data_IF_789914058900
#
_entry.id   IF_789914058900
#
_cell.length_a   1.000
_cell.length_b   1.000
_cell.length_c   1.000
_cell.angle_alpha   90.00
_cell.angle_beta   90.00
_cell.angle_gamma   90.00
#
_symmetry.space_group_name_H-M   'P 1'
#
loop_
_entity.id
_entity.type
_entity.pdbx_description
1 polymer ?
#
# COMPACT_ATOMS: atom_id res chain seq x y z
N UNK A 1 0.04 53.57 -26.37
CA UNK A 1 0.93 52.96 -25.34
C UNK A 1 0.34 51.83 -24.37
N UNK A 2 0.70 50.82 -24.49
CA UNK A 2 0.51 49.36 -23.62
C UNK A 2 1.39 48.76 -22.81
N UNK A 3 1.28 48.37 -21.37
CA UNK A 3 1.92 47.20 -21.14
C UNK A 3 1.48 47.40 -19.25
N UNK A 4 1.63 46.42 -19.03
CA UNK A 4 1.82 44.44 -19.43
C UNK A 4 0.42 44.05 -18.18
N UNK A 5 -0.38 43.13 -18.37
CA UNK A 5 0.19 41.65 -18.75
C UNK A 5 1.05 40.52 -17.82
N UNK A 6 0.23 40.04 -16.63
CA UNK A 6 0.79 38.78 -16.18
C UNK A 6 -0.47 37.87 -16.32
N UNK A 7 -0.47 36.57 -17.09
CA UNK A 7 -1.07 35.99 -17.11
C UNK A 7 -0.75 34.26 -16.35
N UNK A 8 -1.42 33.72 -15.72
CA UNK A 8 -1.01 32.11 -15.15
C UNK A 8 -2.23 31.40 -15.92
N UNK A 9 -1.42 30.64 -16.39
CA UNK A 9 -2.16 29.00 -17.24
C UNK A 9 -1.53 27.96 -16.68
N UNK A 10 -2.74 27.20 -16.11
CA UNK A 10 -2.36 25.92 -15.90
C UNK A 10 -2.35 24.63 -16.95
N UNK A 11 -0.64 24.27 -16.97
CA UNK A 11 -0.01 23.36 -17.60
C UNK A 11 -1.06 22.12 -17.78
N UNK A 12 -1.58 21.51 -18.81
CA UNK A 12 -1.79 20.03 -18.76
C UNK A 12 -0.99 19.51 -19.34
N UNK A 13 -0.25 18.55 -18.61
CA UNK A 13 0.83 17.54 -18.97
C UNK A 13 0.06 16.03 -19.51
N UNK A 14 0.29 15.92 -20.84
CA UNK A 14 -0.68 15.10 -21.88
C UNK A 14 1.02 13.65 -21.53
N UNK A 15 0.36 12.46 -21.31
CA UNK A 15 1.21 11.27 -21.40
C UNK A 15 1.33 11.25 -23.04
N UNK A 16 2.73 10.98 -23.86
CA UNK A 16 2.48 10.64 -25.16
C UNK A 16 4.71 10.14 -24.83
N UNK A 17 4.52 8.81 -25.13
CA UNK A 17 5.50 7.93 -25.16
C UNK A 17 5.40 6.72 -26.16
N UNK A 18 5.31 6.57 -27.59
CA UNK A 18 6.21 5.36 -28.27
C UNK A 18 7.39 5.80 -28.74
N UNK A 19 8.36 4.97 -29.09
CA UNK A 19 9.73 4.96 -29.66
C UNK A 19 10.47 6.16 -29.22
N UNK A 20 11.36 5.19 -28.29
CA UNK A 20 12.92 4.71 -28.68
C UNK A 20 13.55 3.81 -27.65
N UNK A 21 14.09 2.78 -28.11
CA UNK A 21 14.34 1.76 -26.71
C UNK A 21 15.26 2.20 -26.37
N UNK A 22 15.04 2.10 -24.83
CA UNK A 22 15.74 1.91 -24.02
C UNK A 22 14.84 1.72 -22.65
N UNK A 23 14.13 0.55 -21.93
CA UNK A 23 13.43 0.67 -21.02
C UNK A 23 14.35 1.13 -19.92
N UNK A 24 14.86 2.18 -19.54
CA UNK A 24 15.05 3.13 -18.60
C UNK A 24 13.53 2.36 -17.14
N UNK A 25 14.22 1.73 -16.01
CA UNK A 25 13.40 1.21 -14.91
C UNK A 25 12.82 2.49 -14.54
N UNK A 26 11.76 2.36 -14.24
CA UNK A 26 10.60 3.44 -13.52
C UNK A 26 10.95 3.96 -12.05
N UNK A 27 11.84 2.94 -11.58
CA UNK A 27 12.33 3.54 -10.69
C UNK A 27 13.26 4.42 -10.09
N UNK A 28 13.62 5.10 -11.00
CA UNK A 28 14.18 5.79 -10.85
C UNK A 28 14.25 8.01 -10.64
N UNK A 29 12.79 7.94 -10.54
CA UNK A 29 11.63 9.47 -10.33
C UNK A 29 11.82 9.68 -9.08
N UNK A 30 11.91 8.82 -8.04
CA UNK A 30 10.62 8.89 -6.78
C UNK A 30 11.68 8.63 -5.35
N UNK A 31 12.73 9.76 -5.33
CA UNK A 31 13.53 9.65 -4.17
C UNK A 31 13.85 11.07 -3.33
N UNK A 32 12.58 11.21 -2.50
CA UNK A 32 12.69 12.43 -1.74
C UNK A 32 12.56 11.50 -0.02
N UNK A 33 13.79 11.12 0.55
CA UNK A 33 13.39 10.66 1.62
C UNK A 33 13.43 12.01 2.80
N UNK A 34 12.57 11.37 3.54
CA UNK A 34 12.65 11.70 5.19
C UNK A 34 12.51 10.53 5.98
N UNK A 35 13.27 10.05 6.92
CA UNK A 35 12.77 9.11 8.03
C UNK A 35 12.88 10.08 9.50
N UNK A 36 12.02 9.32 9.74
CA UNK A 36 11.71 9.45 11.56
C UNK A 36 11.19 7.85 12.13
N UNK A 37 12.11 7.15 12.62
CA UNK A 37 12.69 6.08 13.20
C UNK A 37 12.91 6.35 14.50
N UNK A 38 11.81 6.72 15.33
CA UNK A 38 12.15 6.05 17.29
C UNK A 38 11.01 6.23 17.67
N UNK A 39 11.02 5.15 18.46
CA UNK A 39 10.08 4.50 19.16
C UNK A 39 10.19 5.30 20.54
N UNK A 40 9.83 6.49 20.83
CA UNK A 40 9.84 7.25 21.71
C UNK A 40 8.32 6.90 22.57
N UNK A 41 8.17 7.08 24.22
CA UNK A 41 7.07 7.29 24.67
C UNK A 41 6.54 8.35 24.44
N UNK A 42 5.05 8.62 24.44
CA UNK A 42 4.73 9.99 24.09
C UNK A 42 5.26 10.97 24.80
N UNK A 43 5.34 11.89 23.35
CA UNK A 43 5.67 13.09 24.48
C UNK A 43 5.35 13.64 25.30
N UNK A 44 5.91 14.33 26.43
CA UNK A 44 5.87 14.90 27.56
C UNK A 44 4.67 16.08 27.38
N UNK A 45 4.47 16.54 25.97
CA UNK A 45 3.01 17.41 25.97
C UNK A 45 2.04 16.82 24.85
N UNK A 46 1.95 15.46 25.14
CA UNK A 46 0.75 14.84 24.71
C UNK A 46 -0.61 14.98 25.49
N UNK A 47 -1.65 14.85 24.88
CA UNK A 47 -2.74 15.11 25.72
C UNK A 47 -3.20 13.91 26.09
N UNK A 48 -3.20 13.09 27.86
CA UNK A 48 -3.32 11.96 28.16
C UNK A 48 -5.50 11.97 28.12
N UNK A 49 -5.99 10.86 27.15
CA UNK A 49 -7.25 10.90 27.05
C UNK A 49 -7.72 9.17 27.33
N UNK A 50 -8.62 9.26 28.72
CA UNK A 50 -8.62 7.78 29.23
C UNK A 50 -10.57 7.49 28.90
N UNK A 51 -10.40 6.68 28.10
CA UNK A 51 -11.40 6.03 27.30
C UNK A 51 -12.28 5.27 28.27
N UNK A 52 -11.45 4.83 29.64
CA UNK A 52 -12.32 3.95 30.26
C UNK A 52 -13.27 4.56 31.29
N UNK A 53 -13.13 5.77 31.84
CA UNK A 53 -14.33 6.21 31.98
C UNK A 53 -15.49 7.25 30.98
N UNK A 54 -15.05 7.53 29.99
CA UNK A 54 -15.43 8.26 28.73
C UNK A 54 -15.04 7.67 27.73
N UNK A 55 -15.67 6.50 27.27
CA UNK A 55 -15.31 6.17 25.72
C UNK A 55 -15.10 6.82 24.39
N UNK A 56 -16.16 8.17 24.67
CA UNK A 56 -16.52 9.24 23.86
C UNK A 56 -14.96 10.02 23.81
N UNK A 57 -14.42 10.18 24.64
CA UNK A 57 -13.31 11.35 25.29
C UNK A 57 -12.21 11.04 24.05
N UNK A 58 -11.90 10.78 23.36
CA UNK A 58 -10.80 10.49 22.02
C UNK A 58 -11.57 11.47 20.79
N UNK A 59 -12.73 11.43 20.44
CA UNK A 59 -13.48 11.84 19.57
C UNK A 59 -13.83 13.39 20.26
N UNK A 60 -14.00 13.71 21.57
CA UNK A 60 -14.16 14.89 22.34
C UNK A 60 -12.72 15.29 21.93
N UNK A 61 -11.70 15.35 22.54
CA UNK A 61 -10.71 15.63 22.42
C UNK A 61 -10.27 16.18 21.06
N UNK A 62 -10.11 15.39 19.88
CA UNK A 62 -9.54 15.72 18.33
C UNK A 62 -10.92 16.88 18.25
N UNK A 63 -12.37 16.76 18.47
CA UNK A 63 -13.32 17.57 18.24
C UNK A 63 -12.88 19.20 19.16
N UNK A 64 -12.94 19.06 20.47
CA UNK A 64 -12.11 20.38 21.13
C UNK A 64 -10.24 21.07 20.42
N UNK A 65 -9.89 20.55 19.99
CA UNK A 65 -8.51 21.02 19.67
C UNK A 65 -8.10 21.86 18.49
N UNK A 66 -7.34 22.83 19.21
CA UNK A 66 -7.75 23.84 18.10
C UNK A 66 -6.84 23.69 16.72
N UNK A 67 -6.64 24.47 15.92
CA UNK A 67 -6.74 24.37 14.65
C UNK A 67 -5.36 25.55 14.97
N UNK A 68 -4.05 24.43 15.58
CA UNK A 68 -3.15 24.64 15.64
C UNK A 68 -1.84 24.22 14.59
N UNK A 69 -0.80 25.67 14.45
CA UNK A 69 0.76 25.52 13.87
C UNK A 69 1.45 24.36 13.90
N UNK A 70 0.90 23.65 15.43
CA UNK A 70 2.05 22.30 15.68
C UNK A 70 0.90 21.44 15.88
N UNK A 71 1.84 20.32 15.94
CA UNK A 71 1.26 19.06 15.75
C UNK A 71 0.00 18.86 17.12
N UNK A 72 -0.86 18.13 17.35
CA UNK A 72 -1.62 18.04 18.18
C UNK A 72 -1.61 16.36 18.86
N UNK A 73 -1.27 16.29 19.77
CA UNK A 73 -0.65 14.73 20.22
C UNK A 73 -2.07 14.25 21.51
N UNK A 74 -2.54 13.15 21.15
CA UNK A 74 -3.86 12.36 21.63
C UNK A 74 -2.80 11.07 22.41
N UNK A 75 -3.02 10.80 23.69
CA UNK A 75 -2.20 9.55 24.66
C UNK A 75 -3.36 9.26 24.89
N UNK A 76 -3.83 8.11 23.72
CA UNK A 76 -4.95 7.00 24.49
C UNK A 76 -4.83 5.53 25.57
N UNK A 77 -5.92 5.70 26.20
CA UNK A 77 -5.91 4.27 27.21
C UNK A 77 -7.52 3.83 27.39
N UNK A 78 -7.60 2.74 27.28
CA UNK A 78 -8.79 1.73 27.56
C UNK A 78 -9.30 1.71 26.02
N UNK A 79 -10.33 1.54 26.12
CA UNK A 79 -11.46 1.15 24.75
C UNK A 79 -12.13 2.35 23.80
N UNK A 80 -11.61 3.34 23.53
CA UNK A 80 -12.58 4.36 22.13
C UNK A 80 -13.50 3.64 21.79
N UNK A 81 -14.49 4.38 21.39
CA UNK A 81 -15.33 4.42 20.85
C UNK A 81 -15.97 4.93 19.28
N UNK A 82 -15.66 4.23 18.46
CA UNK A 82 -16.01 5.26 17.41
C UNK A 82 -17.55 5.43 16.74
N UNK A 83 -17.38 5.70 15.78
CA UNK A 83 -16.51 6.30 14.49
C UNK A 83 -16.02 8.01 14.92
N UNK A 84 -14.67 7.11 15.00
CA UNK A 84 -13.66 8.83 15.15
C UNK A 84 -13.17 9.13 13.72
N UNK A 85 -14.03 10.75 13.67
CA UNK A 85 -13.79 11.52 12.55
C UNK A 85 -12.55 12.41 12.12
N UNK A 86 -11.82 12.07 11.90
CA UNK A 86 -10.45 13.60 11.93
C UNK A 86 -10.40 13.97 10.67
N UNK A 87 -10.75 15.51 10.86
CA UNK A 87 -11.03 16.50 9.68
C UNK A 87 -10.10 17.59 9.91
N UNK A 88 -8.56 17.16 11.12
CA UNK A 88 -8.52 18.44 11.29
C UNK A 88 -6.49 17.86 10.88
N UNK A 89 -5.92 18.59 10.41
CA UNK A 89 -4.64 18.62 10.17
C UNK A 89 -3.59 18.42 11.74
N UNK A 90 -2.25 17.78 11.15
CA UNK A 90 -1.20 17.32 12.06
C UNK A 90 -2.08 16.97 13.13
N UNK A 91 -2.42 15.36 13.60
CA UNK A 91 -3.33 15.12 14.34
C UNK A 91 -2.53 13.74 14.50
N UNK A 92 -2.00 13.61 15.72
CA UNK A 92 -1.42 12.16 16.31
C UNK A 92 -1.87 12.09 17.76
N UNK A 93 -2.30 10.26 17.49
CA UNK A 93 -3.00 9.39 18.39
C UNK A 93 -2.08 8.41 18.58
N UNK A 94 -1.90 8.22 19.66
CA UNK A 94 -0.61 7.43 20.42
C UNK A 94 -1.10 6.32 21.25
N UNK A 95 -0.92 4.97 21.72
CA UNK A 95 -1.22 4.40 22.83
C UNK A 95 -0.16 4.53 23.68
N UNK A 96 -0.29 4.92 25.25
CA UNK A 96 0.44 4.97 26.20
C UNK A 96 1.38 4.37 27.07
N UNK A 97 0.73 2.31 26.58
CA UNK A 97 1.50 1.32 26.81
C UNK A 97 1.28 0.36 25.80
N UNK A 98 1.87 -0.19 25.49
CA UNK A 98 1.09 -1.43 24.61
C UNK A 98 0.44 -2.18 25.20
N UNK A 99 -0.62 -2.10 24.02
CA UNK A 99 -2.00 -2.64 24.12
C UNK A 99 -3.03 -2.23 25.19
N UNK A 100 -2.79 -1.31 25.57
CA UNK A 100 -4.10 -0.48 26.46
C UNK A 100 -5.15 0.52 26.10
N UNK A 101 -5.10 1.27 25.02
CA UNK A 101 -5.38 1.71 24.23
C UNK A 101 -5.98 1.16 22.85
N UNK A 102 -7.28 1.05 22.62
CA UNK A 102 -7.93 0.41 21.25
C UNK A 102 -9.01 1.19 20.94
N UNK A 103 -9.20 1.25 19.89
CA UNK A 103 -10.19 1.61 19.24
C UNK A 103 -11.63 1.05 18.51
N UNK A 104 -12.64 0.61 18.80
CA UNK A 104 -13.81 -0.18 18.15
C UNK A 104 -14.87 0.60 17.95
N UNK A 105 -15.71 0.26 16.94
CA UNK A 105 -16.73 0.71 16.67
C UNK A 105 -18.08 0.71 18.18
N UNK A 106 -18.56 1.11 18.19
CA UNK A 106 -19.29 2.28 19.31
C UNK A 106 -21.04 0.87 18.95
N UNK A 107 -21.37 -0.13 19.68
CA UNK A 107 -22.34 -1.72 19.84
C UNK A 107 -23.58 -1.08 19.42
N UNK A 108 -23.97 0.17 19.71
CA UNK A 108 -25.30 0.96 19.45
C UNK A 108 -25.25 1.43 17.89
N UNK A 109 -23.86 1.78 17.25
CA UNK A 109 -23.84 2.01 16.03
C UNK A 109 -23.99 0.72 14.41
N UNK A 110 -24.04 -0.65 15.44
CA UNK A 110 -24.29 -2.23 14.60
C UNK A 110 -25.55 -2.27 14.49
N UNK A 111 -26.20 -1.34 13.80
CA UNK A 111 -27.56 -1.10 12.96
C UNK A 111 -26.99 -2.49 11.55
N UNK A 112 -28.38 -2.58 11.22
CA UNK A 112 -28.01 -3.92 9.57
C UNK A 112 -27.67 -3.16 8.70
N UNK A 113 -27.34 -1.86 8.73
CA UNK A 113 -26.58 -1.24 7.29
C UNK A 113 -25.10 -1.33 7.74
N UNK A 114 -24.10 -2.49 7.76
CA UNK A 114 -22.90 -2.96 8.30
C UNK A 114 -22.46 -2.46 7.06
N UNK A 115 -22.72 -2.09 5.91
CA UNK A 115 -21.93 -1.94 4.37
C UNK A 115 -21.14 -0.56 4.73
N UNK A 116 -21.41 0.49 5.37
CA UNK A 116 -20.60 1.73 5.20
C UNK A 116 -20.01 2.67 6.43
N UNK A 117 -20.26 1.75 7.70
CA UNK A 117 -19.39 2.62 8.77
C UNK A 117 -18.13 2.08 9.19
N UNK A 118 -17.37 3.06 9.27
CA UNK A 118 -16.00 3.00 9.67
C UNK A 118 -15.61 3.39 10.99
N UNK A 119 -14.72 2.40 11.74
CA UNK A 119 -14.32 2.75 12.84
C UNK A 119 -13.23 4.20 12.85
N UNK A 120 -12.50 4.25 11.93
CA UNK A 120 -11.56 5.46 11.96
C UNK A 120 -12.00 6.33 10.56
N UNK A 121 -12.11 7.54 10.41
CA UNK A 121 -12.20 8.20 9.05
C UNK A 121 -11.69 9.27 8.88
N UNK A 122 -10.31 9.01 8.36
CA UNK A 122 -9.38 10.69 7.84
C UNK A 122 -9.53 11.36 6.88
N UNK A 123 -9.85 12.52 7.06
CA UNK A 123 -10.24 13.14 5.44
C UNK A 123 -9.80 14.39 5.59
N UNK A 124 -9.38 14.98 4.51
CA UNK A 124 -8.34 15.83 4.29
C UNK A 124 -7.47 16.29 5.25
N UNK A 125 -7.23 15.36 5.84
CA UNK A 125 -6.39 15.46 7.03
C UNK A 125 -4.52 15.25 6.73
N UNK A 126 -3.74 15.74 7.81
CA UNK A 126 -2.56 14.54 7.82
C UNK A 126 -2.27 13.92 9.53
N UNK A 127 -2.24 12.90 9.34
CA UNK A 127 -2.75 12.06 10.96
C UNK A 127 -1.42 10.93 11.11
N UNK A 128 -0.78 10.84 11.87
CA UNK A 128 -0.26 9.62 12.88
C UNK A 128 -0.92 8.61 13.57
N UNK A 129 -1.23 7.26 13.49
CA UNK A 129 -1.56 6.68 14.27
C UNK A 129 -0.45 5.60 14.69
N UNK A 130 -0.16 5.36 15.84
CA UNK A 130 1.13 4.82 16.40
C UNK A 130 0.47 3.91 17.98
N UNK A 131 0.96 2.58 17.43
CA UNK A 131 0.51 2.06 18.48
C UNK A 131 -0.84 1.28 18.75
N UNK A 132 -1.58 1.89 17.78
CA UNK A 132 -3.19 1.17 18.01
C UNK A 132 -3.34 0.09 17.54
N UNK A 133 -4.45 -0.61 18.36
CA UNK A 133 -5.16 -2.13 18.13
C UNK A 133 -6.57 -1.06 17.70
N UNK A 134 -7.12 -1.60 16.33
CA UNK A 134 -8.25 -1.35 15.65
C UNK A 134 -8.93 -2.82 15.68
N UNK A 135 -10.13 -2.77 16.81
CA UNK A 135 -10.55 -3.94 17.07
C UNK A 135 -12.16 -3.89 16.15
N UNK A 136 -12.40 -4.94 15.19
CA UNK A 136 -13.53 -5.24 14.91
C UNK A 136 -14.26 -6.61 14.81
N UNK A 137 -15.31 -6.58 15.09
CA UNK A 137 -16.76 -7.19 15.32
C UNK A 137 -17.63 -7.15 13.76
N UNK A 138 -16.93 -7.94 13.08
CA UNK A 138 -17.60 -8.49 11.83
C UNK A 138 -18.33 -6.89 10.39
N UNK A 139 -17.19 -5.54 11.03
CA UNK A 139 -17.30 -4.56 10.32
C UNK A 139 -16.29 -4.53 9.19
N UNK A 140 -16.71 -3.63 7.82
CA UNK A 140 -15.61 -3.99 6.57
C UNK A 140 -14.64 -2.97 6.34
N UNK A 141 -14.44 -2.41 6.85
CA UNK A 141 -13.69 -0.99 7.21
C UNK A 141 -13.48 -0.59 8.60
N UNK A 142 -12.13 -0.38 8.79
CA UNK A 142 -11.38 -0.32 9.97
C UNK A 142 -10.85 1.01 10.32
N UNK A 143 -10.37 1.40 9.11
CA UNK A 143 -9.81 2.71 8.84
C UNK A 143 -10.14 3.66 7.11
N UNK A 144 -10.85 4.49 7.07
CA UNK A 144 -10.70 4.74 5.86
C UNK A 144 -10.14 6.28 5.66
N UNK A 145 -9.27 6.67 4.72
CA UNK A 145 -8.26 7.77 4.31
C UNK A 145 -8.90 8.25 3.10
N UNK A 146 -9.00 9.84 3.31
CA UNK A 146 -9.89 10.03 1.88
C UNK A 146 -9.71 11.62 1.88
N UNK A 147 -10.25 12.18 1.03
CA UNK A 147 -9.69 13.86 0.22
C UNK A 147 -8.66 14.53 0.52
N UNK A 148 -7.55 14.04 0.06
CA UNK A 148 -6.06 14.52 -0.37
C UNK A 148 -5.28 13.79 1.09
N UNK A 149 -5.86 13.31 1.87
CA UNK A 149 -5.36 13.17 3.42
C UNK A 149 -3.45 12.38 2.84
N UNK A 150 -2.80 12.46 4.54
CA UNK A 150 -1.48 12.10 4.11
C UNK A 150 -1.05 11.48 6.01
N UNK A 151 -1.85 10.18 5.75
CA UNK A 151 -1.26 9.10 7.05
C UNK A 151 -0.32 8.37 6.76
N UNK A 152 0.52 8.01 8.06
CA UNK A 152 1.52 7.32 8.90
C UNK A 152 0.98 6.33 10.02
N UNK A 153 0.47 5.20 9.79
CA UNK A 153 0.55 4.20 10.43
C UNK A 153 1.62 3.03 10.77
N UNK A 154 2.07 3.25 12.18
CA UNK A 154 3.00 2.79 12.86
C UNK A 154 2.81 1.53 14.12
N UNK A 155 2.85 0.63 14.13
CA UNK A 155 2.52 -0.39 14.92
C UNK A 155 1.45 -0.76 15.04
N UNK A 156 0.66 -0.94 13.67
CA UNK A 156 -1.37 -1.48 13.56
C UNK A 156 -0.84 -2.50 13.35
N UNK A 157 -2.42 -2.97 14.32
CA UNK A 157 -2.72 -4.74 14.31
C UNK A 157 -4.43 -4.36 13.89
N UNK A 158 -4.82 -5.04 13.00
CA UNK A 158 -6.29 -5.50 12.06
C UNK A 158 -6.22 -6.90 12.70
N UNK A 159 -7.46 -7.61 13.18
CA UNK A 159 -8.05 -8.70 13.41
C UNK A 159 -8.29 -9.31 12.16
N UNK A 160 -8.67 -8.71 11.46
CA UNK A 160 -9.69 -8.91 9.91
C UNK A 160 -8.34 -9.68 9.09
N UNK A 161 -8.20 -10.72 8.42
CA UNK A 161 -7.76 -11.42 7.33
C UNK A 161 -8.93 -11.19 6.36
N UNK A 162 -8.43 -10.59 4.90
CA UNK A 162 -9.13 -10.99 4.01
C UNK A 162 -9.23 -12.39 3.33
N UNK A 163 -10.38 -13.26 3.40
CA UNK A 163 -10.52 -14.82 2.28
C UNK A 163 -11.06 -14.58 1.40
N UNK A 164 -10.99 -15.49 0.24
CA UNK A 164 -11.10 -15.88 -1.10
C UNK A 164 -12.92 -15.58 -0.80
N UNK A 165 -13.53 -16.03 0.36
CA UNK A 165 -15.28 -16.24 0.34
C UNK A 165 -15.54 -14.55 0.56
N UNK A 166 -14.36 -13.55 1.43
CA UNK A 166 -15.00 -12.63 1.99
C UNK A 166 -14.25 -11.49 1.92
N UNK A 167 -13.68 -10.85 0.22
CA UNK A 167 -12.70 -9.74 0.18
C UNK A 167 -12.80 -8.62 1.05
N UNK A 168 -12.66 -8.52 2.06
CA UNK A 168 -12.64 -7.21 2.86
C UNK A 168 -11.61 -6.80 3.09
N UNK A 169 -11.35 -5.92 2.93
CA UNK A 169 -10.18 -4.62 3.45
C UNK A 169 -10.57 -3.83 4.34
N UNK A 170 -9.63 -4.05 5.91
CA UNK A 170 -10.05 -3.48 6.76
C UNK A 170 -9.66 -1.49 6.58
N UNK A 171 -8.84 -1.36 5.83
CA UNK A 171 -7.87 -0.54 5.41
C UNK A 171 -7.87 0.00 4.06
N UNK A 172 -8.73 1.27 4.14
CA UNK A 172 -9.15 2.10 2.96
C UNK A 172 -8.67 3.29 2.39
N UNK A 173 -7.58 3.52 1.02
CA UNK A 173 -6.90 4.68 0.78
C UNK A 173 -7.66 5.01 -0.09
N UNK A 174 -8.18 6.47 -0.38
CA UNK A 174 -9.25 6.53 -1.63
C UNK A 174 -8.85 8.12 -1.91
N UNK A 175 -9.30 8.77 -2.98
CA UNK A 175 -9.39 10.17 -3.17
C UNK A 175 -8.39 10.83 -2.85
N UNK A 176 -6.92 10.54 -3.70
CA UNK A 176 -5.74 11.05 -3.90
C UNK A 176 -4.85 10.97 -2.91
N UNK A 177 -5.10 10.25 -1.55
CA UNK A 177 -4.62 10.36 -0.58
C UNK A 177 -3.16 9.59 -0.26
N UNK A 178 -2.63 9.50 0.93
CA UNK A 178 -1.01 9.05 0.75
C UNK A 178 -1.09 8.38 2.20
N UNK A 179 -0.63 7.01 2.20
CA UNK A 179 -0.23 6.15 3.29
C UNK A 179 0.40 5.73 3.72
N UNK A 180 1.75 5.76 4.83
CA UNK A 180 2.74 5.29 5.14
C UNK A 180 2.50 4.31 6.21
N UNK A 181 3.21 2.78 6.31
CA UNK A 181 2.80 1.99 6.53
C UNK A 181 4.55 1.20 7.23
N UNK A 182 4.27 0.97 8.83
CA UNK A 182 5.87 0.59 9.21
C UNK A 182 5.43 -0.24 10.41
N UNK A 183 6.52 -1.27 10.64
CA UNK A 183 5.86 -2.34 11.75
C UNK A 183 4.75 -2.88 11.86
N UNK A 184 3.83 -3.07 10.96
CA UNK A 184 2.63 -3.27 10.86
C UNK A 184 2.48 -5.08 10.57
N UNK A 185 1.37 -6.02 11.29
CA UNK A 185 1.01 -7.40 11.08
C UNK A 185 0.03 -7.61 10.22
N UNK A 186 -0.37 -8.09 9.27
CA UNK A 186 -1.39 -9.27 9.45
C UNK A 186 -2.55 -8.91 8.57
N UNK A 187 -2.72 -7.39 8.18
CA UNK A 187 -3.79 -6.16 7.74
C UNK A 187 -3.70 -6.13 6.59
N UNK A 188 -5.10 -6.35 6.38
CA UNK A 188 -5.65 -6.14 4.64
C UNK A 188 -5.54 -4.68 4.11
N UNK A 189 -4.95 -4.22 3.10
CA UNK A 189 -5.20 -2.47 2.49
C UNK A 189 -6.17 -3.05 1.22
N UNK A 190 -6.91 -1.49 0.84
CA UNK A 190 -7.50 -1.39 -0.40
C UNK A 190 -6.51 -0.07 -0.89
N UNK A 191 -6.37 0.04 -1.95
CA UNK A 191 -5.60 1.18 -2.79
C UNK A 191 -6.29 1.75 -4.12
N UNK A 192 -7.14 2.73 -3.55
CA UNK A 192 -7.66 3.35 -5.21
C UNK A 192 -7.86 4.57 -4.83
N UNK A 193 -8.55 5.26 -5.92
CA UNK A 193 -9.28 6.75 -6.19
C UNK A 193 -7.72 7.60 -6.58
N UNK A 194 -6.96 7.40 -7.40
CA UNK A 194 -5.25 7.59 -7.59
C UNK A 194 -4.93 7.82 -6.22
N UNK A 195 -4.71 7.05 -5.52
CA UNK A 195 -3.79 7.03 -4.18
C UNK A 195 -2.84 6.73 -4.37
N UNK A 196 -1.99 6.71 -2.86
CA UNK A 196 -0.45 6.13 -2.33
C UNK A 196 -0.48 5.36 -1.75
N UNK A 197 0.28 4.17 -1.90
CA UNK A 197 0.85 3.86 -0.30
C UNK A 197 1.73 3.01 -0.45
N UNK A 198 2.77 3.51 0.88
CA UNK A 198 3.64 2.96 0.92
C UNK A 198 4.66 2.13 2.55
N UNK A 199 4.81 1.09 2.11
CA UNK A 199 5.45 0.22 3.01
C UNK A 199 6.71 0.30 2.67
N UNK A 200 6.94 0.86 4.25
CA UNK A 200 8.54 1.36 4.48
C UNK A 200 9.24 0.05 5.45
N UNK A 201 9.05 -0.18 6.40
CA UNK A 201 9.81 -1.10 6.96
C UNK A 201 9.48 -2.34 8.64
N UNK A 202 9.87 -3.45 8.36
CA UNK A 202 9.40 -4.54 9.09
C UNK A 202 7.34 -4.74 9.36
N UNK A 203 6.92 -4.68 8.23
CA UNK A 203 5.52 -4.70 7.63
C UNK A 203 5.37 -6.51 7.40
N UNK A 204 4.44 -7.21 7.81
CA UNK A 204 4.24 -8.66 7.97
C UNK A 204 3.31 -9.54 7.53
N UNK A 205 2.68 -10.22 6.28
CA UNK A 205 1.81 -10.84 6.40
C UNK A 205 0.37 -10.03 5.82
N UNK A 206 1.08 -8.97 5.41
CA UNK A 206 -0.45 -8.53 4.80
C UNK A 206 -0.95 -8.82 3.47
N UNK A 207 -1.98 -8.33 3.21
CA UNK A 207 -2.64 -8.07 2.12
C UNK A 207 -2.98 -6.94 1.44
N UNK A 208 -2.92 -6.75 0.08
CA UNK A 208 -2.78 -5.33 -1.08
C UNK A 208 -3.60 -5.58 -1.64
N UNK A 209 -4.36 -4.59 -2.25
CA UNK A 209 -5.43 -4.70 -3.18
C UNK A 209 -4.56 -3.25 -4.26
N UNK A 210 -4.55 -2.97 -5.38
CA UNK A 210 -4.45 -1.69 -5.62
C UNK A 210 -5.19 -1.74 -6.97
N UNK A 211 -5.64 -0.28 -6.69
CA UNK A 211 -7.37 0.18 -7.61
C UNK A 211 -6.83 1.28 -8.58
N UNK A 212 -8.21 1.51 -9.34
CA UNK A 212 -8.37 2.77 -9.92
C UNK A 212 -6.88 3.97 -10.36
N UNK A 213 -6.31 3.40 -11.25
CA UNK A 213 -5.12 4.09 -11.36
C UNK A 213 -3.67 4.91 -9.94
N UNK A 214 -4.39 4.12 -8.74
CA UNK A 214 -3.25 4.23 -7.73
C UNK A 214 -1.71 3.52 -7.66
N UNK A 215 -1.34 3.83 -7.08
CA UNK A 215 0.03 3.41 -7.13
C UNK A 215 0.47 2.51 -5.58
N UNK A 216 0.94 1.51 -5.00
CA UNK A 216 1.87 0.96 -4.02
C UNK A 216 3.40 0.96 -4.34
N UNK A 217 3.92 1.27 -3.14
CA UNK A 217 5.78 0.45 -3.05
C UNK A 217 5.46 -0.19 -1.27
N UNK A 218 6.67 -0.89 -1.94
CA UNK A 218 7.22 -1.17 -0.45
C UNK A 218 8.99 -0.97 -0.82
N UNK A 219 9.95 -0.61 -0.06
CA UNK A 219 10.57 0.15 0.22
C UNK A 219 12.05 -0.28 0.80
N UNK A 220 11.19 -1.30 1.29
CA UNK A 220 12.42 -2.11 2.67
C UNK A 220 12.02 -3.83 2.65
N UNK A 221 12.96 -4.56 3.26
CA UNK A 221 12.35 -5.96 3.77
C UNK A 221 10.94 -5.82 4.62
N UNK A 222 10.11 -6.60 3.51
CA UNK A 222 8.24 -6.29 3.85
C UNK A 222 7.89 -7.61 3.45
N UNK A 223 6.80 -8.23 4.06
CA UNK A 223 6.46 -9.69 3.72
C UNK A 223 4.89 -8.98 3.33
N UNK A 224 4.85 -9.72 2.13
CA UNK A 224 3.24 -10.15 1.36
C UNK A 224 2.80 -11.33 1.28
N UNK A 225 1.25 -11.43 2.27
CA UNK A 225 0.68 -12.72 1.54
C UNK A 225 -0.12 -12.90 0.14
N UNK A 226 -0.62 -11.56 0.31
CA UNK A 226 -1.03 -11.74 -0.92
C UNK A 226 -1.05 -10.10 -1.54
N UNK A 227 -0.81 -9.72 -3.06
CA UNK A 227 -0.70 -8.42 -3.67
C UNK A 227 -1.37 -8.47 -4.68
N UNK A 228 -2.04 -7.96 -5.08
CA UNK A 228 -3.20 -7.63 -6.02
C UNK A 228 -3.30 -6.25 -6.76
N UNK A 229 -3.18 -6.30 -8.03
CA UNK A 229 -2.76 -5.06 -8.84
C UNK A 229 -3.56 -4.78 -10.22
N UNK A 230 -5.12 -3.80 -10.11
CA UNK A 230 -5.14 -3.89 -11.44
C UNK A 230 -5.93 -2.78 -11.79
N UNK A 231 -6.49 -2.20 -13.01
CA UNK A 231 -7.15 -0.76 -13.40
C UNK A 231 -6.05 -0.43 -13.63
N UNK A 232 -4.69 0.07 -14.48
CA UNK A 232 -4.08 1.19 -14.67
C UNK A 232 -3.27 1.40 -13.65
N UNK A 233 -3.04 0.48 -12.90
CA UNK A 233 -1.99 0.40 -11.56
C UNK A 233 -0.69 0.21 -11.28
N UNK A 234 -0.10 0.31 -10.32
CA UNK A 234 1.50 -0.18 -10.60
C UNK A 234 1.87 -0.49 -9.13
N UNK A 235 2.55 -1.64 -8.89
CA UNK A 235 3.26 -1.75 -7.32
C UNK A 235 4.51 -2.57 -7.72
N UNK A 236 5.48 -1.26 -6.59
CA UNK A 236 7.00 -2.18 -6.57
C UNK A 236 7.30 -2.81 -5.31
N UNK A 237 7.90 -3.86 -5.49
CA UNK A 237 8.06 -4.17 -4.19
C UNK A 237 9.99 -4.34 -4.15
N UNK A 238 10.38 -3.53 -3.47
CA UNK A 238 11.78 -3.16 -3.80
C UNK A 238 12.56 -3.91 -2.30
N UNK A 239 14.18 -4.16 -2.78
CA UNK A 239 15.19 -4.05 -1.26
C UNK A 239 14.62 -5.57 -0.35
N UNK A 240 14.61 -6.49 -0.33
CA UNK A 240 14.14 -7.49 -0.18
C UNK A 240 12.71 -7.68 0.34
N UNK A 241 12.02 -7.27 -0.49
CA UNK A 241 10.42 -7.90 -0.44
C UNK A 241 10.15 -9.23 -0.72
N UNK A 242 9.23 -9.62 -0.22
CA UNK A 242 9.03 -10.85 0.04
C UNK A 242 7.02 -10.74 -0.23
N UNK A 243 7.07 -11.60 -1.52
CA UNK A 243 5.80 -11.39 -2.02
C UNK A 243 5.13 -13.11 -2.00
N UNK A 244 4.15 -13.39 -1.09
CA UNK A 244 4.00 -15.18 -1.34
C UNK A 244 2.99 -15.11 -2.69
N UNK A 245 1.63 -14.61 -2.78
CA UNK A 245 1.14 -14.50 -4.12
C UNK A 245 1.14 -12.94 -4.64
N UNK A 246 1.74 -12.96 -6.12
CA UNK A 246 1.27 -11.63 -7.03
C UNK A 246 0.20 -11.91 -7.69
N UNK A 247 -0.61 -10.81 -7.99
CA UNK A 247 -1.72 -10.99 -9.01
C UNK A 247 -1.74 -9.74 -9.72
N UNK A 248 -1.39 -9.79 -10.95
CA UNK A 248 -1.51 -8.63 -11.95
C UNK A 248 -2.53 -8.41 -12.84
N UNK A 249 -3.07 -8.05 -12.97
CA UNK A 249 -4.84 -8.17 -13.76
C UNK A 249 -4.95 -7.05 -14.41
N UNK A 250 -5.70 -6.89 -15.59
CA UNK A 250 -6.42 -6.12 -16.48
C UNK A 250 -5.74 -5.20 -17.58
N UNK A 251 -5.05 -4.04 -16.56
CA UNK A 251 -3.79 -3.24 -17.22
C UNK A 251 -3.16 -2.73 -16.22
N UNK A 252 -2.30 -3.86 -15.27
CA UNK A 252 -1.65 -3.43 -14.58
C UNK A 252 -0.25 -3.69 -14.96
N UNK A 253 0.60 -3.16 -13.86
CA UNK A 253 1.87 -3.31 -13.98
C UNK A 253 2.71 -3.80 -12.12
N UNK A 254 3.56 -4.77 -12.34
CA UNK A 254 3.99 -4.86 -11.38
C UNK A 254 5.51 -5.18 -11.69
N UNK A 255 6.31 -4.84 -10.23
CA UNK A 255 8.17 -4.75 -10.78
C UNK A 255 8.19 -5.38 -8.94
N UNK A 256 9.52 -6.10 -8.82
CA UNK A 256 10.65 -6.70 -8.25
C UNK A 256 11.64 -5.77 -8.10
N UNK A 257 12.17 -5.53 -6.89
CA UNK A 257 13.74 -5.19 -7.43
C UNK A 257 14.59 -4.81 -6.11
N UNK A 258 15.81 -5.29 -6.72
CA UNK A 258 17.04 -5.74 -5.05
C UNK A 258 16.58 -6.65 -4.67
N UNK A 259 16.89 -7.80 -5.08
CA UNK A 259 16.85 -9.36 -3.87
C UNK A 259 15.53 -9.66 -3.31
N UNK A 260 14.65 -8.69 -4.12
CA UNK A 260 12.81 -9.15 -4.00
C UNK A 260 12.56 -10.95 -4.57
N UNK A 261 11.73 -11.19 -3.75
CA UNK A 261 11.27 -12.72 -4.48
C UNK A 261 9.58 -12.33 -4.22
N UNK A 262 9.01 -13.35 -5.28
CA UNK A 262 7.72 -13.87 -5.57
C UNK A 262 7.77 -14.91 -5.59
N UNK A 263 6.52 -15.41 -4.84
CA UNK A 263 6.92 -17.14 -5.06
C UNK A 263 5.51 -17.76 -5.55
N UNK A 264 4.50 -17.14 -6.27
CA UNK A 264 3.91 -17.19 -7.00
C UNK A 264 3.61 -16.09 -7.67
N UNK A 265 3.45 -16.49 -8.80
CA UNK A 265 2.90 -14.88 -9.83
C UNK A 265 1.74 -15.51 -11.08
N UNK A 266 0.51 -14.70 -10.88
CA UNK A 266 -0.51 -15.12 -11.84
C UNK A 266 -0.76 -13.54 -12.56
N UNK A 267 -0.64 -14.11 -13.67
CA UNK A 267 -1.22 -12.59 -14.81
C UNK A 267 -2.21 -12.79 -15.68
N UNK A 268 -2.93 -11.33 -15.98
CA UNK A 268 -3.83 -11.64 -16.95
C UNK A 268 -4.44 -10.69 -17.52
N UNK A 269 -4.65 -10.36 -19.18
CA UNK A 269 -5.31 -9.12 -19.58
C UNK A 269 -3.88 -8.33 -20.53
N UNK A 270 -3.40 -6.60 -20.31
CA UNK A 270 -2.28 -6.41 -20.94
C UNK A 270 -1.59 -6.17 -19.70
N UNK A 271 -1.04 -7.25 -19.25
CA UNK A 271 -0.40 -6.98 -17.99
C UNK A 271 1.48 -6.98 -18.05
N UNK A 272 1.98 -6.11 -17.21
CA UNK A 272 3.77 -6.49 -17.20
C UNK A 272 3.65 -6.43 -16.16
N UNK A 273 4.83 -7.38 -15.81
CA UNK A 273 5.77 -8.10 -14.79
C UNK A 273 6.96 -7.96 -15.05
N UNK A 274 7.78 -7.44 -13.84
CA UNK A 274 8.83 -7.65 -14.21
C UNK A 274 10.48 -7.77 -12.62
N UNK A 275 11.31 -8.65 -13.06
CA UNK A 275 11.87 -9.09 -12.09
C UNK A 275 13.48 -8.37 -12.18
N UNK A 276 14.19 -7.44 -11.19
CA UNK A 276 15.52 -6.70 -11.24
C UNK A 276 16.17 -7.31 -10.52
N UNK A 277 17.74 -6.88 -10.61
CA UNK A 277 18.63 -6.71 -9.80
C UNK A 277 18.59 -7.67 -8.25
N UNK A 278 19.09 -9.30 -8.55
CA UNK A 278 19.26 -10.13 -8.20
C UNK A 278 17.66 -10.59 -7.22
N UNK A 279 16.86 -10.21 -7.85
CA UNK A 279 15.43 -10.69 -7.58
C UNK A 279 14.97 -12.15 -8.01
N UNK A 280 13.85 -12.54 -7.98
CA UNK A 280 13.40 -14.14 -7.96
C UNK A 280 12.10 -13.87 -8.32
N UNK A 281 12.01 -15.12 -8.83
CA UNK A 281 10.26 -15.25 -9.12
C UNK A 281 10.20 -17.03 -8.70
N UNK A 282 9.63 -17.66 -8.05
CA UNK A 282 9.29 -18.71 -8.55
C UNK A 282 7.69 -18.85 -8.90
N UNK A 283 7.51 -20.23 -9.97
CA UNK A 283 6.01 -20.90 -9.64
C UNK A 283 5.47 -21.44 -8.50
N UNK A 284 3.93 -21.52 -8.67
CA UNK A 284 3.31 -21.96 -9.64
C UNK A 284 3.31 -20.35 -11.23
N UNK A 285 2.84 -20.49 -12.08
CA UNK A 285 2.58 -19.50 -12.83
C UNK A 285 1.69 -19.45 -13.44
N UNK A 286 0.62 -18.77 -13.58
CA UNK A 286 -0.48 -18.69 -14.03
C UNK A 286 -0.63 -17.58 -14.79
N UNK A 287 -0.89 -18.01 -16.44
CA UNK A 287 -0.68 -16.21 -17.16
C UNK A 287 -1.69 -16.08 -18.45
N UNK A 288 -2.88 -15.52 -18.07
CA UNK A 288 -4.11 -15.44 -18.55
C UNK A 288 -4.21 -14.14 -19.75
N UNK A 289 -3.78 -13.65 -20.86
CA UNK A 289 -3.49 -12.91 -21.46
C UNK A 289 -2.34 -12.45 -22.63
N UNK A 290 -2.19 -11.44 -23.13
CA UNK A 290 -0.97 -11.33 -23.66
C UNK A 290 -0.63 -10.47 -22.14
N UNK A 291 0.73 -10.79 -22.06
CA UNK A 291 1.63 -10.46 -21.19
C UNK A 291 3.03 -10.33 -21.25
N UNK A 292 3.68 -8.90 -20.75
CA UNK A 292 5.01 -8.72 -20.55
C UNK A 292 6.11 -9.26 -19.40
N UNK A 293 6.62 -10.34 -19.95
CA UNK A 293 7.51 -10.61 -18.81
C UNK A 293 8.72 -10.65 -18.71
N UNK A 294 9.34 -9.53 -18.22
CA UNK A 294 10.81 -9.34 -17.88
C UNK A 294 11.73 -9.78 -16.54
N UNK A 295 13.05 -10.32 -16.85
CA UNK A 295 14.07 -10.55 -16.19
C UNK A 295 15.62 -10.12 -16.55
N UNK A 296 15.70 -9.55 -15.31
CA UNK A 296 17.40 -8.85 -15.64
C UNK A 296 17.78 -9.05 -14.39
N UNK A 297 19.50 -9.79 -14.32
CA UNK A 297 19.93 -10.10 -13.47
C UNK A 297 19.29 -11.20 -12.28
N UNK A 298 18.09 -11.51 -12.84
CA UNK A 298 16.94 -12.06 -11.84
C UNK A 298 17.17 -13.64 -12.29
N UNK A 299 16.53 -14.79 -11.26
CA UNK A 299 16.29 -15.25 -10.97
C UNK A 299 14.37 -16.32 -11.67
N UNK A 300 14.05 -16.95 -12.66
CA UNK A 300 12.93 -18.33 -12.59
C UNK A 300 13.11 -19.30 -12.17
N UNK A 301 12.37 -19.75 -11.42
CA UNK A 301 12.11 -21.38 -11.23
C UNK A 301 11.09 -21.77 -11.37
N UNK A 302 10.71 -23.55 -11.57
CA UNK A 302 9.55 -24.00 -11.68
C UNK A 302 8.86 -23.23 -13.12
N UNK A 303 9.36 -22.50 -13.69
CA UNK A 303 9.28 -21.99 -15.16
C UNK A 303 8.80 -23.27 -15.92
N UNK A 304 7.16 -22.90 -16.74
CA UNK A 304 6.84 -23.90 -17.75
C UNK A 304 6.30 -22.85 -18.88
N UNK A 305 6.96 -23.79 -20.39
CA UNK A 305 6.65 -23.40 -21.68
C UNK A 305 5.27 -22.33 -21.64
N UNK A 306 5.16 -21.47 -22.09
CA UNK A 306 3.84 -20.74 -22.07
C UNK A 306 3.20 -20.74 -23.95
N UNK A 307 2.42 -21.23 -24.34
CA UNK A 307 2.30 -20.62 -25.63
C UNK A 307 1.31 -19.76 -25.50
N UNK A 308 1.48 -18.45 -25.77
CA UNK A 308 1.01 -17.50 -25.92
C UNK A 308 1.73 -16.63 -26.65
N UNK A 309 1.58 -16.15 -28.14
CA UNK A 309 1.90 -15.80 -28.85
C UNK A 309 1.83 -14.29 -29.06
N UNK A 310 1.37 -13.66 -28.35
CA UNK A 310 0.95 -12.51 -28.04
C UNK A 310 1.85 -11.96 -27.12
N UNK A 311 2.44 -12.51 -26.13
CA UNK A 311 3.33 -12.17 -24.84
C UNK A 311 4.64 -12.11 -25.24
N UNK A 312 4.96 -11.35 -24.74
CA UNK A 312 6.35 -11.02 -24.79
C UNK A 312 7.16 -11.19 -23.53
N UNK A 313 8.35 -12.61 -23.98
CA UNK A 313 9.08 -12.63 -22.62
C UNK A 313 10.35 -12.47 -22.85
N UNK A 314 11.23 -12.16 -21.86
CA UNK A 314 12.79 -11.57 -22.25
C UNK A 314 13.48 -11.87 -21.16
N UNK A 315 14.43 -11.81 -21.33
CA UNK A 315 15.20 -12.08 -19.94
C UNK A 315 16.87 -11.62 -20.73
N UNK A 316 17.72 -10.52 -19.45
CA UNK A 316 19.01 -10.53 -19.53
C UNK A 316 19.53 -11.06 -18.60
N UNK A 317 20.80 -11.42 -18.55
CA UNK A 317 21.58 -12.09 -17.79
C UNK A 317 20.59 -12.98 -16.49
N UNK A 318 19.30 -13.34 -17.08
CA UNK A 318 18.52 -13.99 -16.09
C UNK A 318 19.02 -15.31 -16.19
N UNK A 319 18.12 -15.92 -15.09
CA UNK A 319 18.43 -17.78 -14.76
C UNK A 319 17.10 -17.80 -15.10
N UNK A 320 16.86 -19.02 -15.83
CA UNK A 320 15.59 -19.53 -15.66
C UNK A 320 16.21 -21.20 -15.58
N UNK A 321 14.81 -21.74 -15.02
CA UNK A 321 15.53 -23.41 -14.41
C UNK A 321 16.68 -23.62 -14.23
N UNK A 322 17.91 -22.72 -13.94
CA UNK A 322 19.28 -22.80 -13.63
C UNK A 322 19.95 -22.68 -15.19
N UNK A 323 19.46 -22.61 -16.41
CA UNK A 323 19.63 -22.02 -17.54
C UNK A 323 19.70 -20.67 -17.45
N UNK A 324 21.18 -20.27 -17.84
CA UNK A 324 21.93 -18.58 -18.02
C UNK A 324 21.02 -18.13 -19.70
N UNK A 325 20.95 -16.64 -19.33
CA UNK A 325 20.39 -15.78 -20.20
C UNK A 325 21.11 -14.96 -20.51
N UNK A 326 22.27 -14.88 -21.19
CA UNK A 326 23.00 -13.42 -21.23
C UNK A 326 22.92 -12.15 -22.08
N UNK A 327 22.03 -12.62 -22.76
CA UNK A 327 21.41 -10.85 -23.28
C UNK A 327 19.64 -11.39 -23.18
N UNK A 328 18.94 -10.32 -23.78
CA UNK A 328 17.40 -10.14 -24.34
C UNK A 328 17.28 -11.22 -25.19
N UNK A 329 17.43 -12.78 -25.32
CA UNK A 329 17.32 -13.46 -25.31
C UNK A 329 16.74 -14.91 -25.20
N UNK A 330 15.10 -14.30 -24.95
CA UNK A 330 14.53 -15.78 -24.49
C UNK A 330 13.20 -15.48 -24.41
N UNK A 331 12.77 -16.11 -25.81
CA UNK A 331 11.24 -16.46 -25.64
C UNK A 331 10.96 -17.64 -25.22
N UNK A 332 10.11 -18.02 -24.05
CA UNK A 332 9.52 -19.45 -23.25
C UNK A 332 10.08 -20.37 -24.06
N UNK A 333 10.43 -21.15 -23.66
CA UNK A 333 11.64 -22.56 -24.26
C UNK A 333 10.60 -22.91 -25.14
N UNK A 334 10.65 -23.11 -26.62
CA UNK A 334 10.22 -24.48 -27.29
C UNK A 334 10.82 -25.48 -26.96
N UNK A 335 9.85 -26.52 -26.57
CA UNK A 335 10.11 -28.23 -26.33
C UNK A 335 10.24 -28.74 -24.63
N UNK A 336 9.27 -29.28 -23.87
CA UNK A 336 8.52 -30.68 -24.19
C UNK A 336 7.22 -30.99 -24.12
#
# INVERSE_FOLDING_TARGET
MKHQLHKLVPVCTLIAFFHTGHTLAMSELLDEKTALNTLLPAPSWALSVNCHDDPQALQKAIYNSRWSVQRSQFAIAGECYGPIIIDKRDIEVSNDAPYSGSITLNPSHISSELSTTEVVKISNSTVALTNIAIKMNDIPRAVTVTKNSVVTLNNISGSVKPTAEKVTYPFVVTDNSTTYVSNSTGAGFEVSGSSVMQFDSENNGHFLNVLDTSVARSVSQNQFESVQVSGNTYFLGDNKTHIESLMVWSKASAEVNRESSVAQLQMGGQTLFAAYRNSSISGPYSLYGNVVFELEHSSASNWVSVDKPQSILLGNNAIVNGTLYPSWSWAGQDGN
#
